data_IF_831227998348
#
_entry.id   IF_831227998348
#
_cell.length_a   1.000
_cell.length_b   1.000
_cell.length_c   1.000
_cell.angle_alpha   90.00
_cell.angle_beta   90.00
_cell.angle_gamma   90.00
#
_symmetry.space_group_name_H-M   'P 1'
#
loop_
_entity.id
_entity.type
_entity.pdbx_description
1 polymer ?
#
# COMPACT_ATOMS: atom_id res chain seq x y z
N UNK A 1 82.66 36.26 -39.09
CA UNK A 1 81.98 36.46 -37.83
C UNK A 1 81.04 36.39 -37.30
N UNK A 2 80.63 37.33 -38.04
CA UNK A 2 79.08 37.31 -37.10
C UNK A 2 77.57 36.56 -37.90
N UNK A 3 77.83 35.28 -39.08
CA UNK A 3 76.81 34.83 -39.10
C UNK A 3 77.04 33.34 -38.45
N UNK A 4 78.77 33.35 -37.59
CA UNK A 4 78.77 31.85 -37.11
C UNK A 4 77.93 32.20 -35.65
N UNK A 5 78.26 33.49 -34.85
CA UNK A 5 77.70 33.75 -33.33
C UNK A 5 76.02 33.92 -33.55
N UNK A 6 75.65 34.19 -34.79
CA UNK A 6 73.79 34.01 -34.88
C UNK A 6 73.52 32.59 -35.06
N UNK A 7 74.10 31.61 -36.43
CA UNK A 7 73.97 30.42 -35.80
C UNK A 7 74.07 29.54 -35.04
N UNK A 8 75.11 30.12 -33.81
CA UNK A 8 74.98 29.43 -32.71
C UNK A 8 74.36 29.50 -31.48
N UNK A 9 73.71 30.92 -31.51
CA UNK A 9 72.69 31.40 -30.90
C UNK A 9 71.09 30.80 -30.75
N UNK A 10 70.94 30.78 -32.78
CA UNK A 10 69.81 30.24 -33.12
C UNK A 10 69.44 28.67 -32.70
N UNK A 11 71.23 27.68 -32.69
CA UNK A 11 71.18 26.26 -32.26
C UNK A 11 71.08 25.78 -30.99
N UNK A 12 71.34 27.16 -30.16
CA UNK A 12 71.66 27.04 -28.51
C UNK A 12 69.81 27.16 -28.02
N UNK A 13 69.33 28.30 -29.08
CA UNK A 13 67.95 28.63 -27.96
C UNK A 13 66.72 27.63 -29.15
N UNK A 14 67.04 26.71 -30.35
CA UNK A 14 66.37 26.01 -30.37
C UNK A 14 66.69 24.34 -29.86
N UNK A 15 67.82 24.24 -29.15
CA UNK A 15 68.29 22.71 -27.87
C UNK A 15 67.34 23.64 -26.87
N UNK A 16 67.54 24.33 -26.08
CA UNK A 16 66.82 25.12 -24.71
C UNK A 16 65.07 24.67 -24.97
N UNK A 17 64.40 25.28 -26.45
CA UNK A 17 63.33 25.04 -26.73
C UNK A 17 62.96 23.46 -26.50
N UNK A 18 63.72 22.42 -27.04
CA UNK A 18 63.66 21.07 -26.98
C UNK A 18 63.64 20.75 -26.09
N UNK A 19 64.81 20.90 -24.56
CA UNK A 19 64.91 20.95 -23.58
C UNK A 19 63.63 20.63 -22.59
N UNK A 20 63.21 22.10 -22.52
CA UNK A 20 62.03 22.47 -22.05
C UNK A 20 60.77 21.78 -22.32
N UNK A 21 60.54 21.35 -23.09
CA UNK A 21 59.29 20.41 -23.97
C UNK A 21 59.57 19.29 -23.70
N UNK A 22 60.58 18.71 -23.35
CA UNK A 22 61.06 17.48 -22.99
C UNK A 22 60.74 17.27 -21.58
N UNK A 23 61.18 18.18 -20.76
CA UNK A 23 60.74 18.45 -19.25
C UNK A 23 59.20 18.11 -19.19
N UNK A 24 58.72 18.88 -19.59
CA UNK A 24 56.85 19.61 -19.51
C UNK A 24 56.57 17.98 -19.79
N UNK A 25 57.22 17.59 -20.84
CA UNK A 25 56.45 16.40 -21.14
C UNK A 25 56.31 15.40 -20.05
N UNK A 26 57.60 14.76 -19.85
CA UNK A 26 57.89 14.10 -18.57
C UNK A 26 57.25 14.62 -17.13
N UNK A 27 57.52 15.55 -17.13
CA UNK A 27 56.79 16.16 -15.73
C UNK A 27 55.19 16.01 -15.58
N UNK A 28 54.50 16.21 -16.87
CA UNK A 28 53.06 15.50 -17.57
C UNK A 28 52.85 14.28 -17.21
N UNK A 29 54.17 13.60 -17.45
CA UNK A 29 53.60 11.96 -17.69
C UNK A 29 54.13 11.51 -16.24
N UNK A 30 54.90 11.78 -15.35
CA UNK A 30 54.59 11.97 -14.04
C UNK A 30 53.49 12.46 -12.99
N UNK A 31 53.26 13.33 -13.50
CA UNK A 31 51.98 13.67 -12.80
C UNK A 31 50.61 12.94 -13.09
N UNK A 32 50.69 12.63 -14.70
CA UNK A 32 49.70 11.65 -14.86
C UNK A 32 49.53 10.12 -14.29
N UNK A 33 50.52 9.80 -13.95
CA UNK A 33 51.21 8.83 -13.19
C UNK A 33 50.95 8.40 -11.81
N UNK A 34 51.18 9.58 -11.16
CA UNK A 34 50.82 10.09 -9.73
C UNK A 34 49.14 10.13 -9.56
N UNK A 35 48.57 10.65 -9.99
CA UNK A 35 47.34 10.73 -10.52
C UNK A 35 46.57 9.62 -10.73
N UNK A 36 47.01 8.79 -11.86
CA UNK A 36 46.42 7.36 -11.96
C UNK A 36 46.50 6.30 -10.95
N UNK A 37 48.01 6.44 -10.51
CA UNK A 37 48.05 5.38 -9.10
C UNK A 37 47.01 5.84 -8.03
N UNK A 38 46.54 7.31 -7.31
CA UNK A 38 46.34 7.47 -6.66
C UNK A 38 45.07 6.90 -6.64
N UNK A 39 44.36 7.49 -8.16
CA UNK A 39 42.88 6.80 -8.02
C UNK A 39 42.68 5.65 -8.20
N UNK A 40 43.51 4.53 -9.23
CA UNK A 40 43.55 3.03 -8.78
C UNK A 40 43.93 2.76 -7.33
N UNK A 41 44.20 3.22 -6.59
CA UNK A 41 44.83 2.70 -4.99
C UNK A 41 43.64 3.16 -4.34
N UNK A 42 43.00 4.15 -4.59
CA UNK A 42 41.84 4.21 -3.92
C UNK A 42 40.72 3.95 -4.32
N UNK A 43 40.38 3.38 -5.66
CA UNK A 43 39.57 2.19 -6.39
C UNK A 43 39.55 0.89 -5.52
N UNK A 44 40.49 0.78 -5.34
CA UNK A 44 40.94 -0.93 -4.59
C UNK A 44 40.60 -0.52 -3.57
N UNK A 45 40.87 -0.08 -2.65
CA UNK A 45 40.61 0.12 -1.05
C UNK A 45 38.88 0.49 -1.18
N UNK A 46 37.85 1.27 -2.13
CA UNK A 46 36.21 1.56 -2.24
C UNK A 46 36.22 -0.56 -2.55
N UNK A 47 36.55 -0.69 -3.44
CA UNK A 47 35.98 -2.26 -3.83
C UNK A 47 36.17 -3.13 -2.50
N UNK A 48 37.60 -3.46 -1.60
CA UNK A 48 37.91 -4.02 -0.89
C UNK A 48 36.98 -3.78 0.59
N UNK A 49 36.95 -2.35 0.82
CA UNK A 49 36.10 -2.12 1.73
C UNK A 49 34.35 -2.36 1.27
N UNK A 50 34.37 -2.18 0.31
CA UNK A 50 32.54 -2.37 0.01
C UNK A 50 32.17 -3.85 -0.16
N UNK A 51 33.07 -4.83 -0.83
CA UNK A 51 32.89 -5.53 -0.80
C UNK A 51 32.36 -6.47 0.62
N UNK A 52 33.65 -6.11 1.55
CA UNK A 52 33.34 -6.64 2.88
C UNK A 52 32.03 -6.02 3.47
N UNK A 53 31.31 -4.44 3.46
CA UNK A 53 30.74 -4.22 3.97
C UNK A 53 29.19 -4.85 3.35
N UNK A 54 29.35 -5.43 1.96
CA UNK A 54 28.23 -5.80 1.38
C UNK A 54 28.05 -7.74 2.24
N UNK A 55 29.06 -8.13 2.24
CA UNK A 55 29.74 -9.56 2.78
C UNK A 55 28.66 -9.05 4.51
N UNK A 56 29.02 -7.98 5.18
CA UNK A 56 28.51 -7.89 6.10
C UNK A 56 27.17 -8.02 6.29
N UNK A 57 26.69 -7.08 5.40
CA UNK A 57 25.11 -6.45 5.78
C UNK A 57 24.15 -7.58 5.48
N UNK A 58 24.99 -9.16 4.34
CA UNK A 58 24.07 -10.33 3.48
C UNK A 58 24.09 -10.53 5.06
N UNK A 59 25.19 -10.58 6.01
CA UNK A 59 25.05 -11.74 7.05
C UNK A 59 24.42 -11.82 8.05
N UNK A 60 24.31 -10.19 8.29
CA UNK A 60 23.41 -9.21 9.45
C UNK A 60 21.77 -9.53 9.01
N UNK A 61 21.42 -9.14 7.68
CA UNK A 61 20.33 -9.37 6.94
C UNK A 61 19.78 -10.85 7.14
N UNK A 62 20.59 -11.74 6.47
CA UNK A 62 20.48 -13.47 6.58
C UNK A 62 19.79 -13.99 8.51
N UNK A 63 20.74 -13.80 9.13
CA UNK A 63 20.87 -13.71 10.90
C UNK A 63 18.57 -13.11 10.97
N UNK A 64 18.66 -11.72 10.63
CA UNK A 64 16.94 -11.41 10.80
C UNK A 64 16.54 -12.04 10.61
N UNK A 65 16.49 -12.62 9.43
CA UNK A 65 15.31 -13.46 8.02
C UNK A 65 15.18 -15.08 8.83
N UNK A 66 16.41 -15.19 9.28
CA UNK A 66 16.67 -16.53 10.06
C UNK A 66 15.84 -16.82 11.28
N UNK A 67 16.08 -15.65 12.61
CA UNK A 67 15.55 -14.99 13.71
C UNK A 67 13.86 -15.11 13.33
N UNK A 68 13.38 -14.75 12.49
CA UNK A 68 12.07 -14.49 12.00
C UNK A 68 11.39 -15.43 11.37
N UNK A 69 12.29 -16.90 11.43
CA UNK A 69 11.47 -17.99 10.65
C UNK A 69 10.72 -17.63 9.25
N UNK A 70 11.03 -16.63 8.52
CA UNK A 70 10.36 -16.40 6.85
C UNK A 70 10.58 -17.70 6.13
N UNK A 71 9.87 -17.93 5.46
CA UNK A 71 10.23 -19.10 4.15
C UNK A 71 11.77 -19.42 3.54
N UNK A 72 12.77 -20.07 3.28
CA UNK A 72 13.76 -20.45 2.92
C UNK A 72 13.96 -19.51 1.53
N UNK A 73 12.77 -19.99 0.66
CA UNK A 73 12.66 -19.23 -0.69
C UNK A 73 12.31 -17.42 -0.62
N UNK A 74 11.48 -16.95 0.14
CA UNK A 74 11.54 -15.22 0.71
C UNK A 74 13.03 -14.75 0.95
N UNK A 75 13.42 -15.90 1.85
CA UNK A 75 15.03 -15.36 2.35
C UNK A 75 16.19 -15.35 1.02
N UNK A 76 16.05 -16.49 0.44
CA UNK A 76 17.11 -16.49 -0.78
C UNK A 76 16.85 -14.95 -1.72
N UNK A 77 15.65 -15.00 -1.95
CA UNK A 77 14.77 -14.06 -3.12
C UNK A 77 15.65 -12.73 -2.83
N UNK A 78 15.00 -12.37 -1.33
CA UNK A 78 15.49 -11.13 -0.94
C UNK A 78 17.20 -10.69 -0.46
N UNK A 79 18.20 -12.03 -0.17
CA UNK A 79 19.12 -11.82 -0.26
C UNK A 79 20.42 -11.43 -1.49
N UNK A 80 19.11 -12.37 -2.50
CA UNK A 80 20.26 -12.32 -4.10
C UNK A 80 19.97 -10.48 -4.23
N UNK A 81 18.35 -9.98 -4.22
CA UNK A 81 17.97 -8.82 -4.71
C UNK A 81 18.98 -7.92 -3.85
N UNK A 82 19.07 -7.66 -2.35
CA UNK A 82 20.12 -6.93 -1.87
C UNK A 82 21.35 -6.79 -2.37
N UNK A 83 22.17 -8.00 -2.46
CA UNK A 83 23.29 -8.50 -2.89
C UNK A 83 23.72 -7.89 -4.50
N UNK A 84 22.65 -7.97 -5.67
CA UNK A 84 22.84 -7.11 -6.35
C UNK A 84 22.81 -5.89 -6.45
N UNK A 85 21.73 -5.18 -5.89
CA UNK A 85 21.23 -3.37 -5.76
C UNK A 85 22.68 -3.50 -5.07
N UNK A 86 23.49 -3.59 -4.14
CA UNK A 86 24.57 -3.57 -3.65
C UNK A 86 25.85 -3.46 -4.37
N UNK A 87 25.92 -4.37 -5.19
CA UNK A 87 26.82 -4.56 -6.31
C UNK A 87 27.39 -3.75 -7.46
N UNK A 88 26.21 -3.83 -7.91
CA UNK A 88 25.59 -2.13 -9.02
C UNK A 88 26.51 -0.79 -8.22
N UNK A 89 25.58 -0.72 -6.83
CA UNK A 89 26.56 0.86 -6.64
C UNK A 89 28.09 0.42 -6.28
N UNK A 90 28.52 -0.23 -5.82
CA UNK A 90 29.72 -0.70 -5.49
C UNK A 90 30.70 -0.51 -7.07
N UNK A 91 30.32 -0.89 -7.72
CA UNK A 91 30.41 -0.86 -9.06
C UNK A 91 30.70 0.74 -9.93
N UNK A 92 29.52 1.36 -9.54
CA UNK A 92 29.89 2.56 -10.17
C UNK A 92 30.76 3.80 -8.94
N UNK A 93 30.44 3.35 -7.89
CA UNK A 93 31.52 3.83 -7.13
C UNK A 93 32.91 3.85 -7.29
N UNK A 94 32.99 2.55 -7.51
CA UNK A 94 34.48 1.98 -8.32
C UNK A 94 35.07 2.75 -9.46
N UNK A 95 33.94 2.75 -10.52
CA UNK A 95 34.22 3.65 -11.32
C UNK A 95 34.46 5.13 -11.49
N UNK A 96 33.34 5.41 -11.03
CA UNK A 96 33.84 6.76 -10.30
C UNK A 96 34.95 7.43 -9.62
N UNK A 97 35.86 6.55 -8.88
CA UNK A 97 36.88 6.74 -8.55
C UNK A 97 37.74 6.72 -9.16
N UNK A 98 37.48 5.63 -10.70
CA UNK A 98 38.99 5.48 -11.68
C UNK A 98 38.48 6.64 -12.79
N UNK A 99 37.83 7.96 -12.73
CA UNK A 99 37.94 9.07 -13.23
C UNK A 99 36.59 9.07 -14.48
N UNK A 100 36.05 7.65 -14.13
CA UNK A 100 34.66 7.77 -15.64
C UNK A 100 33.36 8.07 -14.79
N UNK A 101 33.07 9.75 -15.41
CA UNK A 101 31.84 10.23 -15.42
C UNK A 101 30.44 9.01 -14.91
N UNK A 102 30.41 9.14 -13.88
CA UNK A 102 29.46 8.39 -13.55
C UNK A 102 27.55 9.20 -13.38
N UNK A 103 27.69 10.09 -14.32
CA UNK A 103 26.28 10.89 -14.36
C UNK A 103 24.91 10.21 -15.22
N UNK A 104 26.02 9.47 -16.20
CA UNK A 104 24.75 8.70 -17.33
C UNK A 104 24.54 7.12 -16.63
N UNK A 105 25.43 6.50 -15.50
CA UNK A 105 24.99 5.50 -14.85
C UNK A 105 23.91 5.97 -13.79
N UNK A 106 24.14 7.00 -13.28
CA UNK A 106 22.98 7.56 -12.30
C UNK A 106 21.72 7.88 -12.64
N UNK A 107 21.75 8.62 -14.12
CA UNK A 107 20.60 8.42 -14.79
C UNK A 107 19.82 7.23 -15.19
N UNK A 108 20.45 6.35 -15.95
CA UNK A 108 20.32 5.16 -16.52
C UNK A 108 19.21 4.32 -14.80
N UNK A 109 19.90 4.55 -13.78
CA UNK A 109 19.47 4.02 -12.55
C UNK A 109 18.15 4.99 -12.00
N UNK A 110 17.88 5.64 -12.28
CA UNK A 110 17.20 6.57 -11.80
C UNK A 110 15.56 6.14 -12.65
N UNK A 111 16.29 6.53 -13.43
CA UNK A 111 15.16 5.76 -15.12
C UNK A 111 14.56 4.41 -14.63
N UNK A 112 15.33 3.58 -14.37
CA UNK A 112 15.18 1.88 -14.07
C UNK A 112 14.22 2.12 -12.60
N UNK A 113 14.92 2.88 -12.08
CA UNK A 113 13.91 2.78 -10.10
C UNK A 113 12.43 3.42 -10.84
N UNK A 114 12.33 4.29 -11.42
CA UNK A 114 11.15 4.81 -11.86
C UNK A 114 10.10 3.96 -12.61
N UNK A 115 10.77 3.09 -13.41
CA UNK A 115 9.83 2.13 -14.43
C UNK A 115 9.83 1.25 -13.10
N UNK A 116 10.83 0.46 -12.37
CA UNK A 116 10.49 -0.50 -11.19
C UNK A 116 9.26 -0.36 -10.33
N UNK A 117 9.38 0.79 -9.72
CA UNK A 117 8.61 2.07 -8.82
C UNK A 117 6.82 1.73 -9.80
N UNK A 118 6.56 1.95 -11.11
CA UNK A 118 5.63 1.89 -11.77
C UNK A 118 4.90 0.87 -11.50
N UNK A 119 6.00 -0.23 -12.02
CA UNK A 119 5.43 -1.42 -12.16
C UNK A 119 4.90 -2.18 -10.87
N UNK A 120 5.59 -1.80 -9.75
CA UNK A 120 5.58 -2.04 -8.08
C UNK A 120 4.34 -1.49 -7.62
N UNK A 121 3.93 -0.44 -8.18
CA UNK A 121 2.85 1.01 -7.30
C UNK A 121 1.78 0.29 -7.04
N UNK A 122 0.86 -0.70 -7.95
CA UNK A 122 0.06 -1.04 -7.21
C UNK A 122 -0.32 -1.93 -5.84
N UNK A 123 1.15 -2.53 -6.00
CA UNK A 123 1.59 -3.47 -4.34
C UNK A 123 1.76 -2.68 -3.29
N UNK A 124 2.44 -1.46 -4.10
CA UNK A 124 2.73 -0.19 -2.68
C UNK A 124 1.60 0.40 -2.10
N UNK A 125 0.60 0.58 -3.24
CA UNK A 125 -0.95 1.31 -2.49
C UNK A 125 -1.71 0.21 -2.25
N UNK A 126 -1.30 -1.03 -1.56
CA UNK A 126 -2.13 -2.04 -1.12
C UNK A 126 -1.62 -2.54 0.26
N UNK A 127 -0.09 -2.46 0.21
CA UNK A 127 0.72 -2.29 1.49
C UNK A 127 0.42 -0.76 2.12
N UNK A 128 0.61 0.37 1.43
CA UNK A 128 0.13 1.92 2.43
C UNK A 128 -1.49 1.66 2.55
N UNK A 129 -2.27 0.66 2.06
CA UNK A 129 -3.45 0.81 2.69
C UNK A 129 -3.67 -0.05 3.70
N UNK A 130 -3.09 -0.97 3.77
CA UNK A 130 -3.12 -2.14 4.57
C UNK A 130 -2.53 -1.10 6.20
N UNK A 131 -1.55 -0.35 5.80
CA UNK A 131 -1.01 0.49 7.11
C UNK A 131 -2.28 1.12 7.95
N UNK A 132 -2.34 1.99 6.61
CA UNK A 132 -4.18 2.96 7.23
C UNK A 132 -4.85 2.15 7.58
N UNK A 133 -5.56 0.92 7.26
CA UNK A 133 -6.40 0.09 7.49
C UNK A 133 -6.34 -0.42 9.13
N UNK A 134 -4.97 -0.91 9.58
CA UNK A 134 -4.34 -0.73 10.66
C UNK A 134 -4.10 0.27 11.49
N UNK A 135 -3.63 0.98 11.20
CA UNK A 135 -3.85 2.47 12.16
C UNK A 135 -5.22 3.39 12.38
N UNK A 136 -5.78 3.33 11.62
CA UNK A 136 -7.00 4.44 11.73
C UNK A 136 -8.33 3.64 12.13
N UNK A 137 -8.75 2.00 11.64
CA UNK A 137 -9.04 0.87 11.94
C UNK A 137 -10.75 1.12 11.89
N UNK A 138 -10.84 1.64 10.28
CA UNK A 138 -12.21 1.39 9.96
C UNK A 138 -13.45 0.03 10.37
N UNK A 139 -12.57 -0.85 10.39
CA UNK A 139 -13.21 -1.69 10.55
C UNK A 139 -12.06 -2.58 11.57
N UNK A 140 -12.05 -3.77 11.98
CA UNK A 140 -11.63 -4.79 12.60
C UNK A 140 -12.01 -6.17 12.88
N UNK A 141 -11.40 -7.17 13.05
CA UNK A 141 -11.69 -8.67 12.56
C UNK A 141 -13.11 -8.83 13.27
N UNK A 142 -13.61 -9.16 12.92
CA UNK A 142 -15.17 -10.08 13.16
C UNK A 142 -16.22 -9.09 13.18
N UNK A 143 -15.66 -7.89 12.17
CA UNK A 143 -17.31 -7.12 11.73
C UNK A 143 -17.49 -7.63 10.50
N UNK A 144 -18.91 -7.00 10.26
CA UNK A 144 -19.31 -7.49 8.80
C UNK A 144 -19.50 -6.03 7.78
N UNK A 145 -18.68 -6.40 6.92
CA UNK A 145 -18.42 -5.02 6.14
C UNK A 145 -19.15 -5.35 4.52
N UNK A 146 -19.33 -4.14 3.78
CA UNK A 146 -19.53 -4.22 2.38
C UNK A 146 -18.49 -3.31 2.13
N UNK A 147 -17.92 -3.71 0.86
CA UNK A 147 -17.12 -2.94 0.12
C UNK A 147 -16.54 -3.23 -1.62
N UNK A 148 -17.00 -2.60 -2.60
CA UNK A 148 -16.46 -3.04 -3.90
C UNK A 148 -17.47 -3.87 -4.48
N UNK A 149 -18.82 -3.87 -3.83
CA UNK A 149 -20.15 -4.29 -4.24
C UNK A 149 -20.08 -6.08 -3.74
N UNK A 150 -19.27 -6.05 -2.54
CA UNK A 150 -19.26 -7.56 -2.06
C UNK A 150 -18.83 -7.32 -0.65
N UNK A 151 -19.73 -8.31 0.20
CA UNK A 151 -20.09 -8.06 1.74
C UNK A 151 -20.12 -9.38 2.87
N UNK A 152 -19.26 -8.89 3.79
CA UNK A 152 -18.69 -9.96 4.88
C UNK A 152 -18.38 -9.92 5.85
N UNK A 153 -17.46 -10.70 7.10
CA UNK A 153 -17.05 -10.93 8.37
C UNK A 153 -15.52 -10.52 7.77
N UNK A 154 -14.97 -9.51 8.21
CA UNK A 154 -13.66 -9.35 8.32
C UNK A 154 -12.89 -10.51 9.01
N UNK A 155 -12.76 -11.69 8.44
CA UNK A 155 -11.72 -12.62 9.09
C UNK A 155 -9.99 -12.61 9.54
N UNK A 156 -9.45 -12.02 8.32
CA UNK A 156 -8.23 -11.46 8.59
C UNK A 156 -7.63 -10.16 7.80
N UNK A 157 -6.89 -9.06 8.05
CA UNK A 157 -6.47 -8.13 7.96
C UNK A 157 -4.58 -8.29 7.65
N UNK A 158 -4.29 -8.71 5.73
CA UNK A 158 -3.34 -9.16 5.91
C UNK A 158 -2.58 -7.72 5.49
N UNK A 159 -1.04 -7.81 5.09
CA UNK A 159 -0.39 -7.09 4.46
C UNK A 159 -0.59 -6.14 3.28
N UNK A 160 -1.20 -6.87 2.10
CA UNK A 160 -1.75 -6.46 1.06
C UNK A 160 -3.21 -6.88 0.72
N UNK A 161 -3.83 -7.77 1.41
CA UNK A 161 -5.34 -8.07 1.60
C UNK A 161 -5.92 -8.02 2.83
N UNK A 162 -7.34 -7.66 2.61
CA UNK A 162 -8.23 -7.96 3.71
C UNK A 162 -8.35 -9.13 3.29
N UNK A 163 -9.32 -10.19 4.27
CA UNK A 163 -9.89 -11.45 4.27
C UNK A 163 -11.19 -11.37 4.92
N UNK A 164 -12.52 -11.72 3.65
CA UNK A 164 -14.14 -11.69 4.51
C UNK A 164 -14.08 -13.16 4.37
N UNK A 165 -14.97 -13.29 5.09
CA UNK A 165 -16.13 -14.76 5.07
C UNK A 165 -17.61 -14.02 4.49
N UNK A 166 -17.83 -14.53 3.48
CA UNK A 166 -19.42 -14.64 3.28
C UNK A 166 -19.97 -15.20 4.32
N UNK A 167 -21.71 -14.84 4.32
CA UNK A 167 -22.39 -15.67 4.90
C UNK A 167 -22.40 -17.39 4.52
N UNK A 168 -22.36 -17.15 3.31
CA UNK A 168 -22.38 -18.42 2.52
C UNK A 168 -20.95 -19.64 2.63
N UNK A 169 -20.63 -18.63 3.18
CA UNK A 169 -19.10 -19.61 3.74
C UNK A 169 -17.87 -19.21 2.36
N UNK A 170 -17.80 -18.31 1.60
CA UNK A 170 -16.46 -18.43 0.58
C UNK A 170 -16.06 -17.06 1.07
N UNK A 171 -14.75 -17.06 0.69
CA UNK A 171 -13.46 -16.76 1.03
C UNK A 171 -13.44 -15.49 -0.32
N UNK A 172 -13.11 -14.03 0.32
CA UNK A 172 -13.42 -13.14 -0.38
C UNK A 172 -11.75 -11.98 0.31
N UNK A 173 -11.10 -12.23 -0.98
CA UNK A 173 -10.10 -11.22 -0.84
C UNK A 173 -10.66 -9.88 -1.51
N UNK A 174 -9.70 -8.97 -0.85
CA UNK A 174 -10.07 -7.62 -1.44
C UNK A 174 -8.69 -7.27 -0.76
N UNK A 175 -7.88 -5.80 -2.04
CA UNK A 175 -6.91 -5.66 -1.63
C UNK A 175 -6.98 -4.25 -1.13
N UNK A 176 -6.13 -3.85 0.02
CA UNK A 176 -6.29 -2.66 1.12
C UNK A 176 -6.25 -1.22 0.42
N UNK A 177 -5.79 -1.62 -0.51
CA UNK A 177 -5.81 0.05 -1.13
C UNK A 177 -7.00 0.23 -2.11
N UNK A 178 -7.51 -0.93 -1.91
CA UNK A 178 -9.59 -0.45 -2.04
C UNK A 178 -9.95 -0.24 -1.24
N UNK A 179 -9.64 -0.95 0.02
CA UNK A 179 -10.05 -0.87 0.99
C UNK A 179 -10.28 0.46 1.78
N UNK A 180 -8.89 0.90 1.58
CA UNK A 180 -8.31 2.29 2.11
C UNK A 180 -8.82 3.70 1.58
N UNK A 181 -9.07 3.57 0.28
CA UNK A 181 -9.19 4.83 -0.73
C UNK A 181 -11.02 4.41 -1.15
N UNK A 182 -11.68 3.72 -1.08
CA UNK A 182 -12.84 2.92 -1.39
C UNK A 182 -13.80 3.55 -0.24
N UNK A 183 -15.12 3.92 -0.57
CA UNK A 183 -16.30 3.27 0.54
C UNK A 183 -16.00 1.93 0.98
N UNK A 184 -16.11 2.13 2.12
CA UNK A 184 -16.63 0.75 3.29
C UNK A 184 -17.88 1.18 4.14
N UNK A 185 -19.01 0.34 4.26
CA UNK A 185 -19.62 0.57 4.70
C UNK A 185 -19.63 -0.69 6.04
N UNK A 186 -19.82 -0.54 7.49
CA UNK A 186 -19.69 -0.95 8.22
C UNK A 186 -20.44 -1.49 9.13
N UNK A 187 -21.24 -2.46 9.12
CA UNK A 187 -22.48 -2.40 9.64
C UNK A 187 -22.31 -3.02 11.57
N UNK A 188 -21.10 -3.45 11.58
CA UNK A 188 -21.04 -4.07 13.08
C UNK A 188 -20.10 -2.66 14.18
N UNK A 189 -19.87 -1.94 13.60
CA UNK A 189 -19.43 -0.64 14.49
C UNK A 189 -20.19 0.09 15.40
N UNK A 190 -21.49 0.25 14.94
CA UNK A 190 -22.25 0.90 15.52
C UNK A 190 -23.76 -0.09 16.56
N UNK A 191 -23.47 -0.24 17.86
CA UNK A 191 -24.11 -0.39 18.96
C UNK A 191 -25.53 -1.38 18.10
N UNK A 192 -26.33 0.00 17.62
CA UNK A 192 -27.40 -0.11 17.01
C UNK A 192 -28.05 0.00 15.56
N UNK A 193 -28.77 -0.64 14.94
CA UNK A 193 -29.33 -0.29 13.45
C UNK A 193 -30.70 -0.12 13.43
N UNK A 194 -31.16 0.89 12.34
CA UNK A 194 -32.68 0.75 12.14
C UNK A 194 -32.68 -0.46 11.24
N UNK A 195 -34.01 -0.69 11.84
CA UNK A 195 -35.03 -1.92 10.93
C UNK A 195 -36.13 -1.34 9.97
N UNK A 196 -36.56 -1.28 8.91
CA UNK A 196 -37.07 -0.84 7.97
C UNK A 196 -38.10 -1.90 6.85
N UNK A 197 -38.95 -1.35 7.39
CA UNK A 197 -40.61 -2.36 6.23
C UNK A 197 -41.41 -1.60 5.78
N UNK A 198 -41.85 -2.18 4.63
CA UNK A 198 -42.80 -1.02 4.40
C UNK A 198 -44.03 -2.24 4.07
N UNK A 199 -45.26 -2.52 4.34
CA UNK A 199 -46.55 -2.98 4.55
C UNK A 199 -47.49 -2.39 3.66
N UNK A 200 -47.80 -3.12 2.36
CA UNK A 200 -49.06 -2.71 2.14
C UNK A 200 -50.27 -3.33 2.78
N UNK A 201 -51.20 -2.81 2.66
CA UNK A 201 -52.77 -2.82 3.00
C UNK A 201 -53.66 -2.38 2.32
N UNK A 202 -54.93 -2.75 2.00
CA UNK A 202 -55.77 -2.52 1.20
C UNK A 202 -56.17 -0.91 1.56
N UNK A 203 -56.95 -0.32 0.14
CA UNK A 203 -57.55 0.70 0.19
C UNK A 203 -59.18 0.56 0.98
N UNK A 204 -59.53 1.33 1.70
CA UNK A 204 -60.63 1.03 3.06
C UNK A 204 -60.31 0.40 4.28
N UNK A 205 -59.01 0.32 4.45
CA UNK A 205 -58.86 -0.44 5.45
C UNK A 205 -58.36 0.86 6.35
N UNK A 206 -58.71 0.75 8.25
CA UNK A 206 -59.28 2.02 8.70
C UNK A 206 -57.13 2.05 8.97
N UNK A 207 -56.73 2.96 8.71
CA UNK A 207 -55.18 3.41 8.75
C UNK A 207 -55.16 3.62 10.91
N UNK A 208 -55.58 4.23 11.37
CA UNK A 208 -55.68 4.19 12.68
C UNK A 208 -55.45 2.73 13.26
N UNK A 209 -56.47 2.04 13.07
CA UNK A 209 -56.75 0.37 13.35
C UNK A 209 -55.34 -0.33 12.68
N UNK A 210 -54.92 0.05 11.49
CA UNK A 210 -53.84 -0.45 11.31
C UNK A 210 -52.13 -0.20 12.18
N UNK A 211 -52.23 1.35 12.61
CA UNK A 211 -51.01 2.00 12.88
C UNK A 211 -51.02 1.63 14.60
N UNK A 212 -52.13 1.54 15.19
CA UNK A 212 -52.39 0.98 16.67
C UNK A 212 -51.84 -0.66 16.54
N UNK A 213 -52.33 -1.11 15.51
CA UNK A 213 -52.34 -2.73 15.55
C UNK A 213 -50.73 -3.20 15.07
N UNK A 214 -49.84 -1.90 14.20
CA UNK A 214 -48.24 -2.41 14.23
C UNK A 214 -47.86 -1.85 15.42
N UNK A 215 -47.99 -0.67 16.33
CA UNK A 215 -47.64 -0.12 17.45
C UNK A 215 -47.69 -1.19 18.78
N UNK A 216 -48.72 -2.05 18.87
CA UNK A 216 -48.57 -3.29 19.60
C UNK A 216 -47.77 -4.24 19.67
N UNK A 217 -47.66 -4.41 18.14
CA UNK A 217 -46.99 -5.74 17.92
C UNK A 217 -45.52 -5.09 17.99
N UNK A 218 -44.76 -4.33 17.85
CA UNK A 218 -43.80 -3.59 18.04
C UNK A 218 -43.38 -3.50 20.03
N UNK A 219 -44.67 -3.12 20.34
CA UNK A 219 -44.23 -2.70 21.79
C UNK A 219 -44.45 -4.32 22.35
N UNK A 220 -44.43 -5.47 22.13
CA UNK A 220 -44.24 -6.71 22.30
C UNK A 220 -43.23 -7.62 22.40
N UNK A 221 -42.10 -6.76 21.67
CA UNK A 221 -40.96 -7.25 20.84
C UNK A 221 -39.62 -6.47 22.07
N UNK A 222 -39.03 -7.13 22.92
CA UNK A 222 -38.57 -6.48 23.97
C UNK A 222 -36.78 -6.37 23.33
N UNK A 223 -36.58 -6.67 22.12
CA UNK A 223 -35.49 -6.11 21.44
C UNK A 223 -35.40 -5.02 20.17
N UNK A 224 -36.95 -4.60 20.68
CA UNK A 224 -37.13 -2.91 20.22
C UNK A 224 -36.63 -2.21 20.80
N UNK A 225 -35.92 -1.04 20.78
CA UNK A 225 -35.46 0.05 21.37
C UNK A 225 -36.55 1.24 21.52
N UNK A 226 -36.94 1.43 22.46
CA UNK A 226 -38.04 2.87 22.96
C UNK A 226 -37.36 4.32 22.59
N UNK A 227 -36.39 4.13 22.34
CA UNK A 227 -35.07 5.72 21.96
C UNK A 227 -34.20 5.24 21.01
N UNK A 228 -34.55 5.98 19.93
CA UNK A 228 -35.30 6.58 18.83
C UNK A 228 -36.69 5.88 19.51
N UNK A 229 -37.78 6.79 19.46
CA UNK A 229 -38.84 5.91 19.35
C UNK A 229 -39.62 5.71 17.96
N UNK A 230 -40.01 4.39 18.16
CA UNK A 230 -40.46 3.38 16.82
C UNK A 230 -41.42 4.62 16.08
N UNK A 231 -40.92 4.46 14.23
CA UNK A 231 -41.79 5.44 13.48
C UNK A 231 -42.74 4.63 12.76
N UNK A 232 -44.18 4.63 12.61
CA UNK A 232 -45.24 4.20 12.10
C UNK A 232 -45.56 5.13 11.08
N UNK A 233 -46.11 5.12 9.77
CA UNK A 233 -46.35 6.22 8.84
C UNK A 233 -47.14 5.81 7.41
N UNK A 234 -47.95 6.28 7.32
CA UNK A 234 -48.97 6.11 5.63
C UNK A 234 -47.54 6.63 4.92
N UNK A 235 -46.84 6.34 4.10
CA UNK A 235 -45.40 5.76 3.26
C UNK A 235 -45.94 6.33 1.73
N UNK A 236 -46.99 5.70 0.95
CA UNK A 236 -47.25 5.63 -0.18
C UNK A 236 -48.44 5.11 -0.25
N UNK A 237 -49.19 5.93 -1.43
CA UNK A 237 -50.70 5.47 -2.14
C UNK A 237 -50.31 4.64 -3.59
N UNK A 238 -50.00 3.28 -3.46
CA UNK A 238 -49.43 3.17 -5.10
C UNK A 238 -50.83 2.26 -5.50
N UNK A 239 -50.78 1.58 -6.87
CA UNK A 239 -51.76 1.14 -6.99
C UNK A 239 -52.69 0.31 -6.77
N UNK A 240 -52.82 -0.29 -6.24
CA UNK A 240 -53.67 -1.62 -5.64
C UNK A 240 -53.13 -1.51 -3.64
N UNK A 241 -52.52 -1.06 -3.40
CA UNK A 241 -51.82 -0.95 -1.76
C UNK A 241 -51.40 0.58 -1.45
N UNK A 242 -52.09 0.78 0.39
CA UNK A 242 -52.11 1.72 0.77
C UNK A 242 -50.47 1.59 1.97
N UNK A 243 -49.49 2.10 1.49
CA UNK A 243 -47.81 1.65 1.96
C UNK A 243 -48.06 2.45 3.33
N UNK A 244 -47.55 1.69 4.37
CA UNK A 244 -47.18 1.72 5.66
C UNK A 244 -45.53 1.55 5.97
N UNK A 245 -45.37 2.44 6.36
CA UNK A 245 -43.68 2.69 6.86
C UNK A 245 -43.40 2.18 7.86
N UNK A 246 -42.36 0.85 8.14
CA UNK A 246 -42.14 0.98 9.93
C UNK A 246 -41.09 1.30 10.29
N UNK A 247 -40.33 1.80 10.93
CA UNK A 247 -38.87 2.13 11.28
C UNK A 247 -38.72 1.82 12.68
N UNK A 248 -37.84 0.59 13.41
CA UNK A 248 -37.45 0.91 14.60
C UNK A 248 -36.40 0.39 14.88
N UNK A 249 -35.37 0.73 15.47
CA UNK A 249 -34.04 0.65 16.25
C UNK A 249 -34.05 -0.82 17.11
N UNK A 250 -32.78 -1.12 17.30
CA UNK A 250 -32.65 -2.71 17.42
C UNK A 250 -31.19 -2.78 17.71
N UNK A 251 -30.23 -3.44 18.65
CA UNK A 251 -29.24 -3.71 18.72
C UNK A 251 -28.75 -4.41 17.43
N UNK A 252 -27.66 -4.36 16.76
CA UNK A 252 -26.97 -4.53 15.67
C UNK A 252 -27.21 -6.17 15.64
N UNK A 253 -27.25 -7.00 16.52
CA UNK A 253 -26.68 -8.59 16.64
C UNK A 253 -27.99 -9.34 16.38
N UNK A 254 -29.32 -8.31 16.52
CA UNK A 254 -30.61 -8.53 16.99
C UNK A 254 -31.25 -8.18 14.87
N UNK A 255 -30.40 -7.68 14.49
CA UNK A 255 -31.32 -7.20 13.30
C UNK A 255 -31.97 -7.83 12.19
N UNK A 256 -31.83 -9.32 12.09
CA UNK A 256 -32.10 -10.17 11.74
C UNK A 256 -33.46 -11.07 11.89
N UNK A 257 -33.45 -11.17 13.01
CA UNK A 257 -33.80 -11.87 14.26
C UNK A 257 -35.47 -10.70 14.11
N UNK A 258 -35.24 -9.65 14.73
CA UNK A 258 -36.39 -8.67 14.77
C UNK A 258 -37.18 -8.69 13.13
N UNK A 259 -35.86 -8.23 12.22
CA UNK A 259 -36.68 -8.49 10.67
C UNK A 259 -37.44 -9.57 10.27
N UNK A 260 -37.31 -10.95 10.83
CA UNK A 260 -38.05 -11.67 10.31
C UNK A 260 -39.44 -12.07 11.20
N UNK A 261 -39.40 -12.23 12.57
CA UNK A 261 -40.16 -12.45 13.45
C UNK A 261 -41.33 -11.47 13.34
N UNK A 262 -40.64 -9.81 13.26
CA UNK A 262 -42.01 -9.35 12.50
C UNK A 262 -42.81 -9.41 11.51
N UNK A 263 -41.59 -9.66 10.56
CA UNK A 263 -42.68 -10.17 9.53
C UNK A 263 -43.42 -11.31 9.54
N UNK A 264 -43.07 -12.23 10.03
CA UNK A 264 -43.97 -13.05 10.89
C UNK A 264 -45.06 -12.82 11.72
N UNK A 265 -44.91 -12.14 12.59
CA UNK A 265 -46.23 -11.57 13.67
C UNK A 265 -47.04 -10.68 12.67
N UNK A 266 -46.68 -9.50 11.93
CA UNK A 266 -47.52 -8.48 11.11
C UNK A 266 -48.49 -10.12 10.43
N UNK A 267 -47.58 -10.91 9.71
CA UNK A 267 -48.37 -11.13 8.43
C UNK A 267 -49.21 -12.19 9.43
N UNK A 268 -49.63 -12.98 10.56
CA UNK A 268 -50.43 -13.66 10.96
C UNK A 268 -51.69 -12.65 11.52
N UNK A 269 -51.19 -11.38 12.58
CA UNK A 269 -51.83 -10.72 12.87
C UNK A 269 -53.24 -10.04 11.85
N UNK A 270 -52.83 -10.13 10.57
CA UNK A 270 -53.52 -9.27 9.43
C UNK A 270 -54.30 -10.02 8.67
N UNK A 271 -53.91 -11.19 9.04
CA UNK A 271 -54.99 -12.41 8.61
C UNK A 271 -55.86 -12.89 9.85
N UNK A 272 -55.99 -12.76 10.82
CA UNK A 272 -56.93 -12.74 12.02
C UNK A 272 -57.94 -11.85 11.66
#
# INVERSE_FOLDING_TARGET
MLSSLFMAAFAAQVADDGFSKLQIFLQQLIDWGVSAGGRIIGAVIIFVVGRFLISFLRKMLARLLAKRHVDASIQSFVKSLVNILLTILLIIAVIGKLGVETTSFAALLASAGVAIGMALSGNLQNFAGGLIVLLFRPFKVGDWIESQGVSGTVREIQIFHTILTTADNKVIYIPNGALSSGTVTNYSREDTRRVDWVIGVEYGENYDKVESTVRRIISEDSRILNTPEPFVALHALDASSVNVVIRVWVKSGDYWGVYFDMNKKIYSVFNE
#
